data_IF_408127632529
#
_entry.id   IF_408127632529
#
_cell.length_a   1.000
_cell.length_b   1.000
_cell.length_c   1.000
_cell.angle_alpha   90.00
_cell.angle_beta   90.00
_cell.angle_gamma   90.00
#
_symmetry.space_group_name_H-M   'P 1'
#
loop_
_entity.id
_entity.type
_entity.pdbx_description
1 polymer ?
#
# COMPACT_ATOMS: atom_id res chain seq x y z
N UNK A 1 4.71 0.23 3.91
CA UNK A 1 4.25 2.17 4.02
C UNK A 1 3.35 3.02 4.30
N UNK A 2 3.12 3.50 4.83
CA UNK A 2 2.55 4.49 5.45
C UNK A 2 1.67 5.95 4.54
N UNK A 3 0.49 5.92 4.67
CA UNK A 3 -0.06 7.48 3.89
C UNK A 3 -0.90 8.14 5.37
N UNK A 4 -0.81 9.43 4.42
CA UNK A 4 -1.81 10.39 5.69
C UNK A 4 -2.53 10.91 4.92
N UNK A 5 -3.93 10.71 5.27
CA UNK A 5 -5.20 11.41 4.23
C UNK A 5 -5.27 12.74 4.39
N UNK A 6 -5.29 13.32 3.28
CA UNK A 6 -5.19 15.28 3.19
C UNK A 6 -6.77 15.64 2.36
N UNK A 7 -7.11 14.82 1.89
CA UNK A 7 -8.79 14.99 1.81
C UNK A 7 -9.49 13.31 1.80
N UNK A 8 -10.97 14.14 1.86
CA UNK A 8 -11.73 12.74 2.06
C UNK A 8 -13.38 13.05 1.20
N UNK A 9 -13.32 13.75 0.31
CA UNK A 9 -13.76 14.25 -0.71
C UNK A 9 -13.47 14.11 -2.40
N UNK A 10 -14.76 13.53 -2.96
CA UNK A 10 -14.45 13.30 -4.37
C UNK A 10 -14.38 14.59 -5.01
N UNK A 11 -14.96 15.63 -4.68
CA UNK A 11 -14.64 17.21 -5.04
C UNK A 11 -12.94 17.69 -5.24
N UNK A 12 -12.26 16.79 -4.32
CA UNK A 12 -10.73 17.06 -4.27
C UNK A 12 -10.05 15.55 -5.05
N UNK A 13 -10.67 15.24 -5.90
CA UNK A 13 -10.43 13.99 -6.85
C UNK A 13 -9.75 14.35 -8.29
N UNK A 14 -8.88 14.61 -8.86
CA UNK A 14 -8.74 14.41 -10.54
C UNK A 14 -9.89 14.10 -11.00
N UNK A 15 -10.53 14.74 -12.59
CA UNK A 15 -11.51 14.17 -12.57
C UNK A 15 -11.29 13.20 -13.54
N UNK A 16 -9.87 11.98 -13.97
CA UNK A 16 -9.63 10.98 -14.36
C UNK A 16 -9.80 9.90 -13.38
N UNK A 17 -9.83 10.21 -11.66
CA UNK A 17 -10.40 9.15 -10.71
C UNK A 17 -12.02 9.09 -10.57
N UNK A 18 -12.62 10.59 -10.93
CA UNK A 18 -13.98 10.25 -11.06
C UNK A 18 -15.02 8.93 -11.82
N UNK A 19 -15.25 8.57 -11.53
CA UNK A 19 -16.21 7.15 -12.27
C UNK A 19 -17.41 6.97 -11.91
N UNK A 20 -18.73 8.08 -12.22
CA UNK A 20 -20.08 7.73 -11.68
C UNK A 20 -20.48 6.47 -12.07
N UNK A 21 -20.25 5.68 -12.69
CA UNK A 21 -20.67 3.90 -13.06
C UNK A 21 -20.45 3.55 -11.44
N UNK A 22 -19.06 3.78 -10.89
CA UNK A 22 -18.94 3.19 -9.28
C UNK A 22 -18.96 4.13 -8.33
N UNK A 23 -20.20 4.59 -8.34
CA UNK A 23 -20.67 6.23 -7.35
C UNK A 23 -19.37 6.94 -7.08
N UNK A 24 -18.59 6.73 -7.93
CA UNK A 24 -17.17 7.69 -7.38
C UNK A 24 -17.66 9.19 -8.31
N UNK A 25 -18.12 9.85 -7.71
CA UNK A 25 -18.42 11.18 -8.73
C UNK A 25 -17.86 12.89 -7.19
N UNK A 26 -18.12 13.84 -7.59
CA UNK A 26 -17.68 15.08 -7.03
C UNK A 26 -18.24 15.09 -5.62
N UNK A 27 -19.53 14.63 -5.07
CA UNK A 27 -20.19 14.57 -4.15
C UNK A 27 -19.84 13.68 -3.51
N UNK A 28 -19.42 12.37 -3.80
CA UNK A 28 -18.91 11.06 -2.88
C UNK A 28 -17.69 11.56 -1.96
N UNK A 29 -18.55 10.57 -0.70
CA UNK A 29 -17.78 11.30 0.76
C UNK A 29 -16.78 9.96 1.16
N UNK A 30 -15.80 9.98 0.72
CA UNK A 30 -14.93 8.55 1.56
C UNK A 30 -15.18 8.89 2.95
N UNK A 31 -14.86 7.42 3.59
CA UNK A 31 -14.99 7.24 5.22
C UNK A 31 -13.26 7.08 5.62
N UNK A 32 -13.01 8.21 5.24
CA UNK A 32 -11.57 8.62 5.81
C UNK A 32 -11.55 9.94 6.50
N UNK A 33 -10.33 9.59 7.57
CA UNK A 33 -10.11 10.83 8.98
C UNK A 33 -9.12 11.68 8.14
N UNK A 34 -9.31 12.90 7.69
CA UNK A 34 -8.49 13.66 7.24
C UNK A 34 -7.13 14.05 8.65
N UNK A 35 -5.86 13.83 8.34
CA UNK A 35 -4.65 13.90 9.10
C UNK A 35 -4.19 12.05 9.80
N UNK A 36 -5.09 11.65 9.55
CA UNK A 36 -4.94 10.20 9.56
C UNK A 36 -4.03 9.86 9.08
N UNK A 37 -3.13 8.46 9.97
CA UNK A 37 -2.23 7.92 8.85
C UNK A 37 -2.84 6.61 8.68
N UNK A 38 -2.82 5.84 7.62
CA UNK A 38 -3.16 4.27 7.25
C UNK A 38 -1.67 3.75 6.88
N UNK A 39 -1.99 2.22 7.32
CA UNK A 39 -1.28 1.31 6.28
C UNK A 39 -1.45 0.95 5.27
N UNK A 40 -0.50 0.81 4.27
CA UNK A 40 -0.71 0.13 2.76
C UNK A 40 -0.65 -1.18 2.54
N UNK A 41 -2.03 -2.29 2.34
CA UNK A 41 -1.83 -3.57 2.54
C UNK A 41 -1.95 -3.88 1.29
N UNK A 42 -2.14 -3.08 0.39
CA UNK A 42 -1.83 -3.06 -1.50
C UNK A 42 -2.34 -2.00 -2.08
N UNK A 43 -1.85 -2.06 -3.07
CA UNK A 43 -1.99 -1.16 -4.30
C UNK A 43 -2.37 -1.32 -5.96
N UNK A 44 -2.94 -0.85 -6.37
CA UNK A 44 -3.65 -1.27 -7.62
C UNK A 44 -3.13 0.10 -8.35
N UNK A 45 -2.87 0.00 -9.71
CA UNK A 45 -2.87 0.48 -11.05
C UNK A 45 -3.93 0.23 -12.02
N UNK A 46 -4.67 0.79 -11.84
CA UNK A 46 -5.75 0.46 -13.65
C UNK A 46 -6.04 2.04 -14.26
N UNK A 47 -5.99 1.66 -15.50
CA UNK A 47 -5.96 3.02 -16.53
C UNK A 47 -5.38 4.06 -15.82
N UNK A 48 -4.22 4.30 -15.16
CA UNK A 48 -3.26 5.25 -15.42
C UNK A 48 -3.57 5.99 -13.39
N UNK A 49 -4.78 5.00 -12.84
CA UNK A 49 -5.61 5.84 -11.51
C UNK A 49 -4.92 4.65 -10.84
N UNK A 50 -4.25 5.45 -9.77
CA UNK A 50 -3.70 4.49 -8.59
C UNK A 50 -4.09 4.22 -7.36
N UNK A 51 -4.71 3.41 -6.62
CA UNK A 51 -5.72 2.95 -5.57
C UNK A 51 -4.57 2.14 -4.17
N UNK A 52 -5.07 2.60 -3.14
CA UNK A 52 -4.47 1.96 -1.97
C UNK A 52 -5.85 1.38 -1.37
N UNK A 53 -4.83 0.09 -1.00
CA UNK A 53 -5.66 -0.28 -0.12
C UNK A 53 -5.73 -0.42 1.31
N UNK A 54 -6.29 -0.12 1.70
CA UNK A 54 -6.49 0.12 3.32
C UNK A 54 -7.45 0.04 4.28
N UNK A 55 -7.09 -0.46 5.55
CA UNK A 55 -8.35 -0.39 6.52
C UNK A 55 -8.91 1.25 7.03
N UNK A 56 -9.72 1.06 6.72
CA UNK A 56 -10.22 3.27 6.55
C UNK A 56 -11.46 2.39 7.98
N UNK A 57 -12.32 3.73 8.07
CA UNK A 57 -12.92 3.69 9.60
C UNK A 57 -14.42 3.08 9.06
N UNK A 58 -14.84 2.08 8.12
CA UNK A 58 -15.62 1.28 8.10
C UNK A 58 -15.48 0.10 8.79
N UNK A 59 -15.03 0.02 10.18
CA UNK A 59 -14.21 -0.96 10.76
C UNK A 59 -14.54 -2.50 9.87
N UNK A 60 -14.22 -2.56 8.67
CA UNK A 60 -14.10 -3.61 8.11
C UNK A 60 -12.85 -4.71 8.24
N UNK A 61 -12.79 -6.09 8.54
CA UNK A 61 -11.81 -6.73 8.88
C UNK A 61 -10.56 -6.70 7.52
N UNK A 62 -11.00 -6.41 6.27
CA UNK A 62 -10.36 -6.30 4.80
C UNK A 62 -9.90 -4.88 4.99
N UNK A 63 -9.00 -4.80 3.58
CA UNK A 63 -8.45 -3.51 3.47
C UNK A 63 -9.58 -2.93 1.86
N UNK A 64 -9.89 -1.57 2.10
CA UNK A 64 -10.61 -0.99 0.85
C UNK A 64 -9.88 -0.35 0.03
N UNK A 65 -10.18 -0.44 -0.86
CA UNK A 65 -9.43 0.64 -2.28
C UNK A 65 -9.62 2.26 -1.98
N UNK A 66 -8.98 2.42 -2.11
CA UNK A 66 -9.12 4.43 -1.69
C UNK A 66 -8.28 4.74 -3.15
N UNK A 67 -8.84 6.01 -3.42
CA UNK A 67 -8.03 6.55 -4.38
C UNK A 67 -6.88 7.33 -3.70
N UNK A 68 -5.57 6.86 -4.73
CA UNK A 68 -4.37 7.53 -3.99
C UNK A 68 -4.27 9.31 -4.07
N UNK A 69 -4.49 9.85 -4.46
CA UNK A 69 -4.70 11.61 -4.70
C UNK A 69 -5.27 12.49 -3.05
N UNK A 70 -6.26 11.26 -2.40
CA UNK A 70 -6.60 11.18 -1.31
C UNK A 70 -5.56 11.85 -0.19
N UNK A 71 -4.17 11.48 -0.78
CA UNK A 71 -3.17 11.09 0.94
C UNK A 71 -1.76 11.30 0.50
N UNK A 72 -1.19 12.14 1.29
CA UNK A 72 0.42 12.08 1.38
C UNK A 72 1.13 11.15 1.63
N UNK A 73 2.30 10.28 0.86
CA UNK A 73 3.12 9.45 1.39
C UNK A 73 3.96 9.71 2.73
N UNK A 74 3.93 9.13 3.95
CA UNK A 74 4.79 9.56 5.07
C UNK A 74 5.77 8.79 5.47
N UNK A 75 5.82 7.36 4.39
CA UNK A 75 6.79 6.59 4.96
C UNK A 75 6.40 5.71 3.53
N UNK A 76 7.36 6.17 2.23
CA UNK A 76 7.67 5.56 1.23
C UNK A 76 8.42 3.78 1.13
N UNK A 77 8.51 2.75 1.79
CA UNK A 77 9.42 2.07 1.92
C UNK A 77 8.33 0.94 1.42
N UNK A 78 8.99 0.28 0.62
CA UNK A 78 8.02 -1.11 0.05
C UNK A 78 7.91 -2.19 1.25
N UNK A 79 7.13 -2.67 1.62
CA UNK A 79 6.75 -3.54 2.60
C UNK A 79 7.68 -5.27 1.99
N UNK A 80 8.47 -5.45 3.02
CA UNK A 80 8.37 -6.73 2.73
C UNK A 80 8.10 -7.91 2.44
N UNK A 81 6.27 -7.89 2.47
CA UNK A 81 5.33 -8.86 2.49
C UNK A 81 4.68 -8.51 0.93
N UNK A 82 5.31 -7.32 -0.02
CA UNK A 82 4.56 -7.29 -1.18
C UNK A 82 5.71 -7.85 -2.14
N UNK A 83 4.69 -8.53 -2.96
CA UNK A 83 5.01 -8.61 -4.37
C UNK A 83 4.57 -7.85 -5.29
N UNK A 84 4.96 -7.91 -6.89
CA UNK A 84 4.25 -6.84 -7.63
C UNK A 84 3.86 -8.27 -9.02
N UNK A 85 2.69 -7.70 -9.59
CA UNK A 85 2.34 -8.69 -10.29
C UNK A 85 1.73 -7.67 -11.31
N UNK A 86 1.75 -7.95 -12.90
CA UNK A 86 1.19 -7.38 -14.08
C UNK A 86 0.74 -8.42 -14.62
N UNK A 87 -0.71 -8.37 -14.98
CA UNK A 87 -1.61 -8.89 -15.34
C UNK A 87 -1.92 -8.64 -16.47
N UNK A 88 -2.24 -9.82 -17.36
CA UNK A 88 -2.13 -9.82 -18.91
C UNK A 88 -3.54 -8.31 -19.65
N UNK A 89 -4.05 -8.33 -19.18
CA UNK A 89 -4.94 -6.59 -19.09
C UNK A 89 -4.58 -5.68 -18.88
N UNK A 90 -3.33 -5.63 -18.28
CA UNK A 90 -2.13 -4.28 -17.47
C UNK A 90 -2.45 -3.88 -16.85
N UNK A 91 -3.38 -4.45 -15.88
CA UNK A 91 -3.53 -4.23 -14.37
C UNK A 91 -2.38 -4.34 -13.48
N UNK A 92 -1.41 -3.30 -12.92
CA UNK A 92 -0.46 -3.42 -12.10
C UNK A 92 -1.03 -3.64 -10.86
N UNK A 93 -0.20 -4.77 -9.90
CA UNK A 93 -0.96 -4.95 -8.42
C UNK A 93 0.46 -5.11 -7.78
N UNK A 94 0.44 -4.59 -6.44
CA UNK A 94 1.31 -4.75 -5.54
C UNK A 94 0.31 -5.18 -4.47
N UNK A 95 1.09 -6.23 -3.69
CA UNK A 95 0.15 -7.00 -2.88
C UNK A 95 1.08 -7.92 -1.82
N UNK A 96 0.69 -8.92 -1.08
CA UNK A 96 1.04 -10.10 -0.74
C UNK A 96 0.92 -11.08 -1.07
N UNK A 97 2.15 -11.95 -1.48
CA UNK A 97 1.69 -13.70 -2.11
C UNK A 97 0.92 -14.20 -1.88
N UNK A 98 -0.07 -14.25 -1.12
CA UNK A 98 -1.42 -14.52 -1.18
C UNK A 98 -2.39 -14.08 -1.53
N UNK A 99 -1.85 -12.73 -1.91
CA UNK A 99 -2.94 -12.05 -2.61
C UNK A 99 -2.79 -12.45 -4.14
N UNK A 100 -2.45 -13.38 -4.62
CA UNK A 100 -1.58 -13.61 -6.03
C UNK A 100 -2.01 -14.93 -6.05
N UNK A 101 -1.27 -15.80 -5.16
CA UNK A 101 -1.34 -17.32 -4.96
C UNK A 101 -2.59 -18.15 -4.78
N UNK A 102 -3.60 -17.80 -3.99
CA UNK A 102 -4.42 -18.28 -4.01
C UNK A 102 -6.13 -17.39 -4.77
N UNK A 103 -6.50 -18.05 -5.78
CA UNK A 103 -7.58 -17.74 -6.73
C UNK A 103 -8.51 -17.25 -5.76
N UNK A 104 -9.27 -15.97 -6.49
CA UNK A 104 -9.67 -15.08 -5.93
C UNK A 104 -9.36 -14.64 -4.73
N UNK A 105 -8.67 -14.40 -3.67
CA UNK A 105 -8.53 -14.05 -2.84
C UNK A 105 -8.81 -12.86 -1.81
N UNK A 106 -8.83 -11.77 -2.93
CA UNK A 106 -9.65 -10.79 -2.25
C UNK A 106 -11.37 -10.75 -2.21
N UNK A 107 -11.68 -11.35 -3.40
CA UNK A 107 -13.59 -11.87 -2.89
C UNK A 107 -13.81 -12.61 -2.26
N UNK A 108 -12.54 -13.96 -1.90
CA UNK A 108 -12.79 -14.82 -0.22
C UNK A 108 -13.08 -13.99 0.75
N UNK A 109 -12.15 -13.13 0.85
CA UNK A 109 -11.58 -11.96 1.89
C UNK A 109 -13.11 -11.56 2.22
N UNK A 110 -13.41 -10.56 0.81
CA UNK A 110 -14.90 -9.74 1.01
C UNK A 110 -15.83 -10.40 1.51
N UNK A 111 -16.33 -11.89 0.98
CA UNK A 111 -16.84 -12.17 1.21
C UNK A 111 -16.96 -13.13 2.61
N UNK A 112 -15.63 -12.92 3.73
CA UNK A 112 -16.15 -13.53 4.94
C UNK A 112 -15.62 -14.59 4.66
N UNK A 113 -14.69 -15.50 4.09
CA UNK A 113 -14.60 -17.00 4.21
C UNK A 113 -13.22 -17.50 5.14
N UNK A 114 -13.20 -17.84 6.26
CA UNK A 114 -12.66 -17.54 7.33
C UNK A 114 -10.95 -18.25 7.17
N UNK A 115 -11.02 -18.74 5.93
CA UNK A 115 -9.64 -18.79 5.62
C UNK A 115 -8.62 -17.64 5.24
N UNK A 116 -9.60 -17.25 4.45
CA UNK A 116 -8.88 -15.58 3.68
C UNK A 116 -8.88 -14.38 5.06
N UNK A 117 -9.58 -14.42 5.74
CA UNK A 117 -9.66 -13.97 7.14
C UNK A 117 -8.51 -14.12 7.86
N UNK A 118 -8.77 -15.37 7.94
CA UNK A 118 -7.60 -15.56 9.33
C UNK A 118 -5.95 -15.12 8.11
N UNK A 119 -5.99 -15.23 7.36
CA UNK A 119 -4.48 -15.37 6.47
C UNK A 119 -4.20 -13.36 6.56
N UNK A 120 -5.59 -12.72 6.01
CA UNK A 120 -5.05 -11.21 5.87
C UNK A 120 -4.46 -10.71 7.31
N UNK A 121 -5.50 -11.39 8.45
CA UNK A 121 -5.55 -10.70 9.76
C UNK A 121 -3.79 -10.82 10.10
N UNK A 122 -3.27 -12.19 9.88
CA UNK A 122 -1.85 -12.18 10.11
C UNK A 122 -0.98 -11.40 9.65
N UNK A 123 -0.89 -11.07 8.30
CA UNK A 123 -0.32 -9.99 7.11
C UNK A 123 -0.84 -8.98 7.55
N UNK A 124 -1.62 -8.71 8.07
CA UNK A 124 -1.73 -7.17 8.63
C UNK A 124 -0.91 -6.81 9.67
N UNK A 125 -1.25 -7.59 11.06
CA UNK A 125 -0.28 -7.69 11.84
C UNK A 125 1.22 -7.75 11.51
N UNK A 126 1.73 -8.11 10.47
CA UNK A 126 3.00 -8.09 10.30
C UNK A 126 3.19 -7.08 9.45
N UNK A 127 2.46 -5.94 8.79
CA UNK A 127 2.51 -5.06 8.23
C UNK A 127 2.68 -4.22 8.79
N UNK A 128 1.59 -3.65 10.06
CA UNK A 128 1.61 -2.58 10.57
C UNK A 128 2.81 -2.84 11.47
N UNK A 129 3.45 -3.98 12.17
CA UNK A 129 4.72 -4.32 13.26
C UNK A 129 5.52 -2.97 12.12
N UNK A 130 5.89 -3.79 10.92
CA UNK A 130 6.48 -2.87 9.85
C UNK A 130 6.53 -1.59 9.99
N UNK A 131 5.29 -0.92 9.22
CA UNK A 131 5.39 0.21 9.12
C UNK A 131 5.41 1.14 10.47
N UNK A 132 5.39 0.60 11.93
CA UNK A 132 5.49 1.43 13.17
C UNK A 132 6.99 1.55 13.36
N UNK A 133 8.05 0.32 12.64
CA UNK A 133 9.02 0.80 12.49
C UNK A 133 9.65 2.47 12.12
N UNK A 134 10.40 3.42 12.73
CA UNK A 134 10.32 4.72 12.26
C UNK A 134 11.36 4.88 11.02
N UNK A 135 11.26 5.42 10.41
CA UNK A 135 12.27 5.83 8.89
C UNK A 135 13.57 6.30 9.63
N UNK A 136 14.38 5.56 8.93
CA UNK A 136 15.58 6.02 9.28
C UNK A 136 16.29 7.20 8.60
N UNK A 137 16.73 8.16 8.51
CA UNK A 137 17.10 9.60 8.41
C UNK A 137 18.08 8.59 7.20
N UNK A 138 18.08 9.15 5.68
CA UNK A 138 19.36 8.88 4.78
C UNK A 138 20.23 9.59 5.14
N UNK A 139 21.18 9.37 4.59
CA UNK A 139 23.08 9.83 4.84
C UNK A 139 22.74 11.08 3.76
N UNK A 140 23.01 12.59 4.87
CA UNK A 140 23.49 13.31 3.41
C UNK A 140 24.39 13.22 2.68
N UNK A 141 24.39 14.12 1.69
CA UNK A 141 24.95 14.12 0.10
C UNK A 141 26.83 13.85 1.27
N UNK A 142 26.94 14.82 2.09
CA UNK A 142 28.12 14.93 2.01
C UNK A 142 28.54 13.69 2.86
N UNK A 143 27.94 12.89 3.87
CA UNK A 143 28.08 11.99 4.81
C UNK A 143 28.46 10.62 3.44
N UNK A 144 27.24 10.61 2.58
CA UNK A 144 27.96 9.48 1.79
C UNK A 144 28.68 10.00 0.78
N UNK A 145 29.07 10.94 0.60
CA UNK A 145 30.49 11.45 -0.78
C UNK A 145 31.78 10.93 1.00
N UNK A 146 31.63 11.12 2.05
CA UNK A 146 32.98 10.99 3.03
C UNK A 146 33.35 9.62 3.32
N UNK A 147 31.90 8.56 2.67
CA UNK A 147 32.26 7.11 3.17
C UNK A 147 33.53 6.29 1.58
N UNK A 148 34.00 5.90 2.83
CA UNK A 148 35.46 5.09 2.09
C UNK A 148 34.40 4.27 1.33
N UNK A 149 34.90 4.01 -0.09
CA UNK A 149 34.72 3.22 -0.84
C UNK A 149 34.52 2.06 -0.71
N UNK A 150 33.83 0.94 -0.63
CA UNK A 150 33.58 -0.57 -0.30
C UNK A 150 34.72 -0.99 -0.38
N UNK A 151 35.03 -1.93 0.46
CA UNK A 151 36.51 -2.45 0.01
C UNK A 151 35.95 -4.37 -0.50
N UNK A 152 37.06 -4.16 -1.77
CA UNK A 152 36.33 -5.82 -2.54
C UNK A 152 36.35 -6.87 -1.55
N UNK A 153 36.92 -6.94 -0.51
CA UNK A 153 37.40 -8.16 0.31
C UNK A 153 36.30 -8.30 1.50
N UNK A 154 35.10 -7.22 1.40
CA UNK A 154 34.07 -7.27 2.53
C UNK A 154 32.60 -8.43 1.98
N UNK A 155 33.22 -8.13 0.37
CA UNK A 155 31.76 -9.11 -0.60
C UNK A 155 32.43 -10.61 -0.43
N UNK A 156 33.20 -11.26 0.13
CA UNK A 156 33.66 -12.53 0.03
C UNK A 156 33.37 -13.49 1.23
N UNK A 157 32.81 -12.36 2.16
CA UNK A 157 32.34 -12.80 3.54
C UNK A 157 30.66 -13.19 3.37
N UNK A 158 30.02 -12.77 2.78
CA UNK A 158 28.29 -12.97 2.64
C UNK A 158 27.73 -14.08 1.90
N UNK A 159 28.77 -15.11 1.74
CA UNK A 159 28.56 -16.18 0.87
C UNK A 159 29.51 -17.50 1.19
N UNK A 160 29.83 -17.32 2.59
CA UNK A 160 30.35 -18.37 3.45
C UNK A 160 29.63 -19.47 4.18
#
# INVERSE_FOLDING_TARGET
>A
MKIRCIANKGADLPDNYLNPPLDITKETEFKLIVGKEYTVYAISQWQGNLGYYICDERYTYYPIENPAPLFEIIDGRYSRYWHVQLATNGLLEIAFEHWFSIPYFYDKLTDGEAEAVLIFDKIKELMDSEAAIPQPQPFSVEELLAMPPLSPDKLAKVLG
#
